data_IF_244438084774
#
_entry.id   IF_244438084774
#
_cell.length_a   1.000
_cell.length_b   1.000
_cell.length_c   1.000
_cell.angle_alpha   90.00
_cell.angle_beta   90.00
_cell.angle_gamma   90.00
#
_symmetry.space_group_name_H-M   'P 1'
#
loop_
_entity.id
_entity.type
_entity.pdbx_description
1 polymer ?
#
# COMPACT_ATOMS: atom_id res chain seq x y z
N UNK A 1 22.03 -33.31 -31.52
CA UNK A 1 21.28 -31.80 -31.36
C UNK A 1 20.47 -31.95 -32.07
N UNK A 2 19.00 -32.06 -31.26
CA UNK A 2 17.86 -32.14 -31.43
C UNK A 2 16.74 -31.30 -32.07
N UNK A 3 15.83 -31.97 -33.31
CA UNK A 3 15.30 -30.48 -33.40
C UNK A 3 14.18 -29.82 -32.70
N UNK A 4 14.56 -29.63 -31.50
CA UNK A 4 13.32 -29.67 -30.61
C UNK A 4 14.42 -28.28 -30.34
N UNK A 5 15.67 -27.83 -30.18
CA UNK A 5 16.21 -26.20 -30.02
C UNK A 5 16.03 -25.49 -31.57
N UNK A 6 15.49 -26.29 -32.53
CA UNK A 6 15.34 -25.15 -34.03
C UNK A 6 14.00 -24.73 -33.59
N UNK A 7 13.02 -25.15 -32.92
CA UNK A 7 11.57 -24.57 -33.19
C UNK A 7 11.17 -23.45 -32.09
N UNK A 8 12.34 -23.28 -31.14
CA UNK A 8 12.25 -22.40 -30.10
C UNK A 8 12.53 -20.47 -30.15
N UNK A 9 13.39 -20.61 -31.48
CA UNK A 9 14.25 -19.68 -31.90
C UNK A 9 13.17 -18.82 -32.69
N UNK A 10 11.56 -19.20 -33.13
CA UNK A 10 10.75 -18.51 -34.39
C UNK A 10 9.55 -17.82 -33.80
N UNK A 11 9.55 -17.83 -32.25
CA UNK A 11 8.50 -17.35 -31.69
C UNK A 11 9.07 -15.89 -30.97
N UNK A 12 9.50 -15.23 -31.63
CA UNK A 12 9.71 -13.71 -31.27
C UNK A 12 8.23 -13.02 -31.71
N UNK A 13 7.48 -13.46 -30.39
CA UNK A 13 7.00 -11.33 -30.21
C UNK A 13 7.37 -10.52 -30.71
N UNK A 14 6.46 -10.10 -31.76
CA UNK A 14 6.77 -8.56 -31.75
C UNK A 14 7.26 -7.65 -31.17
N UNK A 15 8.54 -7.67 -30.26
CA UNK A 15 8.87 -6.84 -29.29
C UNK A 15 8.15 -5.38 -29.83
N UNK A 16 7.40 -5.21 -28.73
CA UNK A 16 6.96 -3.47 -28.93
C UNK A 16 7.75 -2.57 -28.05
N UNK A 17 8.73 -2.37 -29.08
CA UNK A 17 9.85 -0.75 -28.78
C UNK A 17 8.67 -0.15 -28.24
N UNK A 18 9.39 0.62 -26.88
CA UNK A 18 8.66 2.03 -26.61
C UNK A 18 8.64 3.18 -27.57
N UNK A 19 7.62 3.66 -27.65
CA UNK A 19 8.05 5.03 -28.68
C UNK A 19 8.68 5.83 -28.47
N UNK A 20 9.83 6.35 -28.97
CA UNK A 20 10.92 7.24 -29.05
C UNK A 20 10.27 8.20 -27.84
N UNK A 21 9.59 9.34 -28.28
CA UNK A 21 8.96 10.49 -27.87
C UNK A 21 9.22 10.18 -26.31
N UNK A 22 8.99 8.88 -25.70
CA UNK A 22 8.25 8.66 -24.84
C UNK A 22 9.23 8.68 -24.12
N UNK A 23 10.50 7.88 -24.31
CA UNK A 23 11.54 7.59 -23.98
C UNK A 23 12.65 8.89 -23.66
N UNK A 24 12.15 9.71 -24.24
CA UNK A 24 13.18 10.94 -24.51
C UNK A 24 12.16 11.99 -22.85
N UNK A 25 11.82 11.19 -22.25
CA UNK A 25 10.97 12.08 -21.17
C UNK A 25 11.94 11.80 -19.70
N UNK A 26 12.58 10.50 -20.05
CA UNK A 26 13.64 9.25 -18.99
C UNK A 26 15.18 10.25 -19.01
N UNK A 27 15.67 9.85 -17.84
CA UNK A 27 17.63 10.49 -18.02
C UNK A 27 17.72 9.16 -19.10
N UNK A 28 18.49 9.72 -19.78
CA UNK A 28 19.35 8.73 -21.19
C UNK A 28 19.91 7.40 -20.37
N UNK A 29 20.68 7.62 -19.23
CA UNK A 29 21.32 6.41 -18.94
C UNK A 29 20.75 5.25 -18.30
N UNK A 30 19.38 5.66 -17.62
CA UNK A 30 18.47 5.13 -17.17
C UNK A 30 17.59 3.89 -18.23
N UNK A 31 17.46 4.87 -19.15
CA UNK A 31 16.80 4.21 -20.73
C UNK A 31 17.84 3.69 -21.45
N UNK A 32 19.22 3.41 -21.18
CA UNK A 32 20.24 2.70 -21.84
C UNK A 32 19.87 1.29 -21.45
N UNK A 33 19.73 1.51 -20.00
CA UNK A 33 19.48 0.13 -18.72
C UNK A 33 17.99 -0.86 -19.16
N UNK A 34 17.43 -0.46 -19.82
CA UNK A 34 16.08 -1.17 -20.42
C UNK A 34 16.55 -2.44 -21.22
N UNK A 35 17.73 -2.06 -21.88
CA UNK A 35 18.36 -3.15 -22.37
C UNK A 35 18.48 -4.72 -22.07
N UNK A 36 18.85 -4.15 -21.07
CA UNK A 36 19.42 -5.09 -20.48
C UNK A 36 18.38 -6.19 -20.13
N UNK A 37 19.08 -7.51 -20.40
CA UNK A 37 18.23 -8.90 -20.11
C UNK A 37 18.20 -9.31 -18.57
N UNK A 38 16.86 -9.40 -18.27
CA UNK A 38 16.51 -10.17 -17.19
C UNK A 38 16.40 -11.42 -17.35
N UNK A 39 16.41 -12.54 -16.25
CA UNK A 39 15.96 -13.76 -16.17
C UNK A 39 14.35 -13.83 -15.97
N UNK A 40 13.27 -14.39 -17.12
CA UNK A 40 12.46 -14.35 -16.99
C UNK A 40 11.89 -15.75 -16.74
N UNK A 41 10.82 -16.33 -15.28
CA UNK A 41 10.84 -17.41 -14.82
C UNK A 41 9.57 -18.01 -15.10
N UNK A 42 8.78 -18.97 -14.69
CA UNK A 42 7.45 -19.36 -14.03
C UNK A 42 7.43 -19.59 -12.28
N UNK A 43 6.20 -19.55 -12.71
CA UNK A 43 5.65 -19.18 -11.04
C UNK A 43 5.96 -20.26 -9.61
N UNK A 44 7.21 -21.71 -10.39
CA UNK A 44 8.01 -22.36 -9.37
C UNK A 44 9.59 -22.18 -9.43
N UNK A 45 9.88 -20.72 -10.71
CA UNK A 45 11.08 -20.20 -10.48
C UNK A 45 12.37 -21.08 -11.63
N UNK A 46 11.36 -21.50 -12.07
CA UNK A 46 11.83 -22.17 -14.30
C UNK A 46 12.58 -21.11 -14.64
N UNK A 47 13.17 -21.47 -15.41
CA UNK A 47 13.56 -20.17 -16.00
C UNK A 47 13.42 -20.41 -18.02
N UNK A 48 12.23 -19.42 -18.33
CA UNK A 48 11.38 -19.42 -19.17
C UNK A 48 12.15 -18.83 -20.59
N UNK A 49 13.29 -17.95 -20.27
CA UNK A 49 14.38 -17.39 -21.01
C UNK A 49 14.80 -15.91 -20.92
N UNK A 50 14.99 -15.32 -21.77
CA UNK A 50 15.68 -13.57 -21.47
C UNK A 50 14.57 -12.96 -21.71
N UNK A 51 14.17 -11.72 -21.05
CA UNK A 51 13.40 -10.72 -21.70
C UNK A 51 13.96 -9.27 -21.04
N UNK A 52 14.28 -8.81 -21.88
CA UNK A 52 14.73 -6.99 -21.48
C UNK A 52 14.24 -6.55 -20.30
N UNK A 53 14.78 -5.57 -19.81
CA UNK A 53 13.98 -5.14 -18.37
C UNK A 53 12.96 -4.04 -18.66
N UNK A 54 13.25 -3.28 -19.70
CA UNK A 54 12.11 -2.62 -20.39
C UNK A 54 10.67 -3.23 -20.38
N UNK A 55 10.82 -4.59 -21.37
CA UNK A 55 9.93 -5.23 -21.46
C UNK A 55 9.24 -6.52 -19.81
N UNK A 56 9.80 -6.56 -19.30
CA UNK A 56 9.66 -7.30 -17.91
C UNK A 56 8.74 -5.98 -16.81
N UNK A 57 9.40 -4.94 -16.99
CA UNK A 57 8.56 -3.83 -16.05
C UNK A 57 7.66 -3.15 -16.85
N UNK A 58 6.85 -2.79 -18.31
CA UNK A 58 6.43 -2.25 -18.80
C UNK A 58 5.01 -3.16 -18.44
N UNK A 59 3.66 -2.42 -17.95
CA UNK A 59 2.84 -2.65 -17.82
C UNK A 59 1.94 -3.88 -18.76
N UNK A 60 2.15 -3.38 -20.00
CA UNK A 60 1.67 -4.38 -20.90
C UNK A 60 2.14 -5.74 -20.85
N UNK A 61 3.20 -5.60 -20.95
CA UNK A 61 3.90 -7.08 -20.87
C UNK A 61 4.34 -7.48 -19.71
N UNK A 62 4.70 -7.12 -18.67
CA UNK A 62 5.04 -7.46 -17.14
C UNK A 62 4.95 -8.67 -16.77
N UNK A 63 6.53 -9.22 -17.41
CA UNK A 63 6.20 -10.77 -17.21
C UNK A 63 7.34 -10.41 -16.42
N UNK A 64 6.78 -11.96 -15.33
CA UNK A 64 7.83 -12.46 -14.99
C UNK A 64 9.12 -12.69 -14.64
N UNK A 65 9.78 -12.24 -13.87
CA UNK A 65 11.56 -12.41 -14.09
C UNK A 65 11.95 -12.42 -11.97
N UNK A 66 13.20 -12.93 -12.67
CA UNK A 66 13.62 -13.19 -11.09
C UNK A 66 14.32 -11.52 -11.01
N UNK A 67 14.15 -11.70 -9.32
CA UNK A 67 14.91 -10.49 -9.00
C UNK A 67 15.61 -10.55 -7.21
N UNK A 68 15.92 -9.75 -6.64
CA UNK A 68 16.46 -9.97 -5.55
C UNK A 68 16.26 -8.08 -4.79
N UNK A 69 16.53 -8.62 -3.24
CA UNK A 69 16.02 -7.84 -2.08
C UNK A 69 17.30 -8.04 -1.74
N UNK A 70 18.22 -6.81 -1.66
CA UNK A 70 19.78 -7.17 -0.18
C UNK A 70 18.71 -6.41 0.72
N UNK A 71 19.21 -6.58 2.04
CA UNK A 71 18.99 -6.31 3.66
C UNK A 71 20.40 -6.21 4.05
N UNK A 72 21.15 -5.23 4.23
CA UNK A 72 22.80 -4.72 4.54
C UNK A 72 22.11 -4.23 6.35
N UNK A 73 22.95 -5.15 7.00
CA UNK A 73 22.63 -4.43 8.81
C UNK A 73 24.05 -3.60 9.04
N UNK A 74 23.99 -2.37 9.07
CA UNK A 74 25.64 -1.71 10.03
C UNK A 74 25.95 -2.57 11.53
N UNK A 75 27.24 -2.81 12.15
CA UNK A 75 27.27 -3.39 12.73
C UNK A 75 27.11 -3.55 13.96
N UNK A 76 26.37 -2.17 14.33
CA UNK A 76 25.54 -1.65 15.13
C UNK A 76 23.68 -1.74 15.49
N UNK A 77 23.87 -2.82 13.92
CA UNK A 77 22.88 -3.72 13.84
C UNK A 77 21.35 -2.92 13.19
N UNK A 78 21.89 -1.75 12.44
CA UNK A 78 20.56 -0.98 12.24
C UNK A 78 20.47 -1.17 10.51
N UNK A 79 19.54 -1.25 10.20
CA UNK A 79 19.30 -1.13 8.40
C UNK A 79 19.50 -0.48 7.93
N UNK A 80 20.27 -0.53 6.80
CA UNK A 80 20.61 0.34 5.51
C UNK A 80 19.13 0.42 4.55
N UNK A 81 18.84 1.32 4.52
CA UNK A 81 17.75 1.85 3.80
C UNK A 81 18.46 2.74 2.76
N UNK A 82 18.22 3.00 1.15
CA UNK A 82 18.24 3.74 0.49
C UNK A 82 16.86 4.66 0.08
N UNK A 83 17.10 5.20 -0.72
CA UNK A 83 15.90 6.58 -1.52
C UNK A 83 16.61 6.50 -2.67
N UNK A 84 14.96 5.82 -3.63
CA UNK A 84 15.76 5.94 -5.04
C UNK A 84 15.91 7.30 -5.76
N UNK A 85 16.64 7.91 -6.79
CA UNK A 85 16.52 8.77 -7.31
C UNK A 85 15.25 9.14 -7.53
N UNK A 86 15.12 10.57 -8.39
CA UNK A 86 14.28 10.22 -9.25
C UNK A 86 14.59 10.62 -10.56
N UNK A 87 15.95 9.99 -11.28
CA UNK A 87 15.62 9.50 -12.43
C UNK A 87 15.02 8.28 -12.61
N UNK A 88 15.25 6.93 -11.53
CA UNK A 88 15.18 5.81 -11.46
C UNK A 88 13.24 5.64 -12.60
N UNK A 89 12.98 4.73 -13.63
CA UNK A 89 11.97 4.49 -14.08
C UNK A 89 10.62 4.20 -13.16
N UNK A 90 10.78 2.91 -12.85
CA UNK A 90 9.89 2.63 -11.73
C UNK A 90 10.56 3.05 -10.37
N UNK A 91 9.36 3.44 -9.52
CA UNK A 91 9.08 3.77 -8.12
C UNK A 91 10.10 4.67 -7.84
N UNK A 92 10.07 6.51 -8.21
CA UNK A 92 11.48 6.91 -8.19
C UNK A 92 11.31 7.70 -6.64
N UNK A 93 11.89 8.09 -6.10
CA UNK A 93 11.78 8.92 -4.60
C UNK A 93 11.56 8.04 -3.83
N UNK A 94 10.95 6.91 -3.62
CA UNK A 94 10.68 6.07 -2.58
C UNK A 94 11.87 5.45 -1.89
N UNK A 95 11.90 4.97 -1.06
CA UNK A 95 12.66 4.59 0.37
C UNK A 95 12.34 2.96 0.23
N UNK A 96 13.12 2.16 -0.32
CA UNK A 96 13.75 0.28 -0.39
C UNK A 96 14.57 0.36 0.41
N UNK A 97 14.86 -1.03 0.54
CA UNK A 97 15.83 -1.51 1.25
C UNK A 97 17.37 -1.43 0.23
N UNK A 98 18.58 -1.88 1.46
CA UNK A 98 19.80 -1.55 0.61
C UNK A 98 19.73 -1.35 -0.56
N UNK A 99 19.66 -2.74 -1.34
CA UNK A 99 19.61 -2.77 -3.07
C UNK A 99 18.99 -3.69 -3.12
N UNK A 100 18.17 -3.51 -4.71
CA UNK A 100 17.21 -4.21 -4.96
C UNK A 100 17.38 -3.81 -6.63
N UNK A 101 17.58 -5.17 -7.06
CA UNK A 101 17.77 -4.92 -8.98
C UNK A 101 17.37 -6.53 -9.56
N UNK A 102 17.98 -6.81 -10.16
CA UNK A 102 17.58 -8.26 -11.35
C UNK A 102 18.97 -8.88 -11.83
N UNK A 103 19.41 -10.42 -11.17
CA UNK A 103 20.19 -11.15 -11.96
C UNK A 103 19.86 -11.53 -13.70
N UNK A 104 20.84 -10.90 -14.28
CA UNK A 104 21.38 -10.73 -16.23
C UNK A 104 21.11 -12.06 -16.17
N UNK A 105 20.83 -12.23 -17.39
CA UNK A 105 20.25 -13.72 -17.81
C UNK A 105 22.20 -13.70 -18.85
N UNK A 106 22.54 -13.97 -17.97
CA UNK A 106 24.39 -14.49 -18.71
C UNK A 106 25.00 -15.38 -17.65
N UNK A 107 25.78 -16.27 -18.27
CA UNK A 107 26.15 -17.68 -17.68
C UNK A 107 26.47 -17.04 -16.14
N UNK A 108 27.38 -16.04 -15.44
CA UNK A 108 27.43 -15.60 -14.34
C UNK A 108 26.85 -15.56 -13.44
N UNK A 109 24.95 -15.01 -13.74
CA UNK A 109 23.87 -15.01 -13.20
C UNK A 109 22.79 -15.82 -12.97
N UNK A 110 22.84 -16.68 -14.02
CA UNK A 110 21.66 -17.44 -14.50
C UNK A 110 20.96 -18.56 -13.25
N UNK A 111 22.48 -19.01 -12.76
CA UNK A 111 22.27 -20.03 -11.49
C UNK A 111 21.72 -19.59 -10.23
N UNK A 112 20.59 -20.00 -10.31
CA UNK A 112 20.26 -19.42 -8.78
C UNK A 112 20.07 -18.90 -7.94
N UNK A 113 20.33 -19.49 -6.34
CA UNK A 113 21.18 -18.35 -5.48
C UNK A 113 22.13 -17.90 -5.60
N UNK A 114 23.60 -18.51 -6.05
CA UNK A 114 24.12 -18.50 -6.65
C UNK A 114 24.27 -16.80 -7.44
N UNK A 115 24.02 -16.80 -8.61
CA UNK A 115 23.47 -15.90 -9.78
C UNK A 115 23.06 -14.77 -9.16
N UNK A 116 21.82 -15.00 -8.08
CA UNK A 116 21.03 -13.82 -7.58
C UNK A 116 22.42 -13.38 -6.81
N UNK A 117 22.98 -13.57 -5.69
CA UNK A 117 23.95 -13.25 -4.88
C UNK A 117 25.33 -12.90 -5.71
N UNK A 118 25.69 -12.66 -6.85
CA UNK A 118 26.86 -12.51 -7.58
C UNK A 118 26.39 -11.09 -8.50
N UNK A 119 24.84 -11.35 -8.48
CA UNK A 119 23.96 -10.19 -9.00
C UNK A 119 23.75 -8.68 -7.77
N UNK A 120 23.56 -9.19 -6.80
CA UNK A 120 23.79 -8.66 -5.68
C UNK A 120 25.32 -7.52 -5.41
N UNK A 121 26.28 -8.98 -5.30
CA UNK A 121 27.63 -7.97 -5.31
C UNK A 121 27.68 -6.85 -6.70
N UNK A 122 27.45 -7.45 -7.84
CA UNK A 122 27.58 -6.38 -8.74
C UNK A 122 27.27 -5.11 -8.62
N UNK A 123 25.88 -4.75 -7.96
CA UNK A 123 24.63 -3.76 -7.97
C UNK A 123 24.96 -2.80 -6.83
N UNK A 124 25.18 -3.76 -5.63
CA UNK A 124 26.19 -3.01 -4.63
C UNK A 124 26.83 -2.21 -4.67
N UNK A 125 27.82 -2.70 -5.48
CA UNK A 125 29.00 -1.19 -6.33
C UNK A 125 28.56 -1.00 -6.93
N UNK A 126 27.54 -0.59 -7.93
CA UNK A 126 27.26 0.41 -8.61
C UNK A 126 26.15 0.95 -7.92
N UNK A 127 24.89 0.93 -7.04
CA UNK A 127 24.20 1.56 -6.54
C UNK A 127 25.24 2.36 -5.52
N UNK A 128 26.11 1.91 -4.22
CA UNK A 128 25.59 2.48 -3.43
C UNK A 128 27.50 2.77 -3.08
N UNK A 129 28.59 1.89 -4.24
CA UNK A 129 29.93 1.83 -4.21
C UNK A 129 30.40 1.09 -3.65
N UNK A 130 30.12 0.03 -2.83
CA UNK A 130 30.50 -0.75 -2.03
C UNK A 130 31.09 -2.02 -3.05
N UNK A 131 32.33 -2.10 -2.62
CA UNK A 131 33.23 -3.11 -3.72
C UNK A 131 33.52 -4.40 -3.02
N UNK A 132 33.84 -4.13 -1.57
CA UNK A 132 34.18 -5.13 -0.69
C UNK A 132 33.25 -6.38 -0.56
N UNK A 133 31.88 -6.22 -0.61
CA UNK A 133 30.63 -7.23 -0.63
C UNK A 133 30.88 -8.62 -1.06
N UNK A 134 31.49 -9.31 -0.06
CA UNK A 134 32.05 -11.10 -0.52
C UNK A 134 30.30 -11.80 -0.79
N UNK A 135 30.53 -12.77 -1.58
CA UNK A 135 29.32 -13.55 -2.05
C UNK A 135 29.26 -14.38 -0.51
N UNK A 136 30.17 -14.72 0.05
CA UNK A 136 29.82 -15.34 1.32
C UNK A 136 28.98 -14.61 2.49
N UNK A 137 29.29 -13.57 2.82
CA UNK A 137 29.06 -12.71 3.34
C UNK A 137 27.36 -12.22 3.19
N UNK A 138 26.62 -13.06 2.28
CA UNK A 138 25.35 -13.08 1.56
C UNK A 138 24.49 -13.86 2.05
N UNK A 139 23.48 -14.07 2.65
CA UNK A 139 22.87 -14.99 3.64
C UNK A 139 21.14 -15.10 2.50
N UNK A 140 20.81 -15.34 1.63
CA UNK A 140 19.39 -16.08 1.06
C UNK A 140 18.96 -16.15 2.12
N UNK A 141 17.52 -15.89 2.28
CA UNK A 141 16.71 -15.93 3.29
C UNK A 141 15.20 -16.69 3.06
N UNK A 142 14.86 -16.32 1.48
CA UNK A 142 13.42 -17.35 1.05
C UNK A 142 13.48 -16.50 -0.44
N UNK A 143 12.39 -17.10 -1.28
CA UNK A 143 11.85 -16.28 -2.21
C UNK A 143 10.24 -16.22 -2.09
N UNK A 144 10.20 -14.80 -2.29
CA UNK A 144 8.83 -13.69 -2.93
C UNK A 144 8.65 -13.71 -3.78
N UNK A 145 7.20 -14.25 -3.99
CA UNK A 145 6.46 -13.80 -5.27
C UNK A 145 5.69 -12.49 -4.88
N UNK A 146 5.77 -11.78 -5.90
CA UNK A 146 4.91 -10.33 -6.05
C UNK A 146 5.20 -9.03 -7.14
N UNK A 147 3.99 -8.71 -6.69
CA UNK A 147 3.78 -7.65 -8.31
C UNK A 147 2.79 -6.09 -8.06
N UNK A 148 3.76 -4.94 -8.54
CA UNK A 148 3.25 -3.91 -7.80
C UNK A 148 3.50 -3.24 -9.02
N UNK A 149 2.29 -2.32 -9.70
CA UNK A 149 1.86 -1.45 -11.00
C UNK A 149 1.99 -0.02 -10.23
N UNK A 150 2.84 1.03 -11.00
CA UNK A 150 2.75 2.21 -10.67
C UNK A 150 1.42 2.67 -10.97
N UNK A 151 0.79 3.41 -10.10
CA UNK A 151 -0.67 4.61 -10.51
C UNK A 151 -0.54 5.43 -11.48
N UNK A 152 -1.10 4.98 -12.56
CA UNK A 152 -1.23 6.30 -13.67
C UNK A 152 -0.30 6.05 -14.50
N UNK A 153 1.07 5.05 -14.78
CA UNK A 153 1.80 5.36 -14.97
C UNK A 153 2.08 3.35 -15.94
N UNK A 154 3.03 3.79 -16.69
CA UNK A 154 3.47 2.53 -17.78
C UNK A 154 4.33 1.15 -17.18
N UNK A 155 4.63 1.54 -15.62
CA UNK A 155 5.35 0.49 -15.37
C UNK A 155 5.52 0.03 -14.05
N UNK A 156 5.63 -1.10 -13.72
CA UNK A 156 5.49 -2.26 -12.78
C UNK A 156 6.73 -2.72 -12.71
N UNK A 157 6.34 -3.94 -11.14
CA UNK A 157 7.34 -5.16 -10.79
C UNK A 157 6.81 -6.18 -11.16
N UNK A 158 7.15 -7.60 -11.31
CA UNK A 158 6.02 -8.52 -11.34
C UNK A 158 7.22 -9.53 -11.01
N UNK A 159 7.70 -9.54 -9.77
CA UNK A 159 9.01 -10.66 -9.73
C UNK A 159 8.87 -11.84 -8.94
N UNK A 160 9.91 -12.30 -9.05
CA UNK A 160 10.17 -13.56 -8.37
C UNK A 160 11.04 -13.10 -7.10
N UNK A 161 11.28 -12.59 -6.53
CA UNK A 161 12.40 -11.74 -5.43
C UNK A 161 12.89 -12.89 -4.23
N UNK A 162 14.40 -12.45 -4.41
CA UNK A 162 14.87 -13.84 -3.24
C UNK A 162 15.69 -12.21 -2.57
N UNK A 163 15.16 -12.22 -1.31
CA UNK A 163 15.72 -11.80 0.16
C UNK A 163 17.20 -12.35 0.48
N UNK A 164 17.55 -11.49 0.80
CA UNK A 164 19.41 -11.60 0.56
C UNK A 164 19.78 -10.84 2.38
N UNK A 165 20.03 -11.30 3.23
CA UNK A 165 20.63 -10.53 3.96
C UNK A 165 21.81 -10.52 4.60
N UNK A 166 23.06 -9.31 4.64
CA UNK A 166 24.52 -9.25 4.93
C UNK A 166 24.37 -8.16 6.21
N UNK A 167 25.56 -8.20 6.58
CA UNK A 167 26.26 -7.90 7.90
C UNK A 167 27.11 -7.01 8.13
N UNK A 168 27.30 -6.31 8.99
CA UNK A 168 28.47 -5.42 9.21
C UNK A 168 28.70 -4.44 8.08
N UNK A 169 27.92 -3.68 7.55
CA UNK A 169 28.36 -3.29 6.19
C UNK A 169 28.21 -1.70 6.96
N UNK A 170 29.46 -1.49 7.25
CA UNK A 170 29.37 0.10 7.86
C UNK A 170 29.31 1.71 6.66
N UNK A 171 28.34 2.29 7.70
CA UNK A 171 28.22 3.56 6.60
C UNK A 171 29.04 4.39 5.87
N UNK A 172 30.26 4.32 6.30
CA UNK A 172 31.58 5.02 5.83
C UNK A 172 31.69 4.52 4.43
N UNK A 173 31.81 3.24 4.11
CA UNK A 173 32.03 2.14 3.31
C UNK A 173 31.12 3.11 2.06
N UNK A 174 29.56 3.34 2.35
CA UNK A 174 29.00 3.77 1.30
C UNK A 174 28.80 5.66 0.70
N UNK A 175 29.36 5.14 -1.04
CA UNK A 175 29.24 6.18 -1.44
C UNK A 175 28.50 5.91 -2.88
N UNK A 176 26.90 6.53 -2.49
CA UNK A 176 25.89 6.36 -3.10
C UNK A 176 26.14 6.77 -4.87
N UNK A 177 25.78 6.27 -5.91
CA UNK A 177 25.59 6.91 -7.31
C UNK A 177 24.04 8.06 -7.42
N UNK A 178 24.26 9.08 -7.27
CA UNK A 178 23.13 10.09 -7.31
C UNK A 178 22.71 9.90 -8.49
N UNK A 179 22.44 9.10 -9.70
CA UNK A 179 21.76 8.59 -10.64
C UNK A 179 20.79 7.13 -9.91
N UNK A 180 21.36 6.95 -9.16
CA UNK A 180 20.73 5.30 -8.71
C UNK A 180 20.20 5.75 -7.35
N UNK A 181 20.50 6.60 -6.26
CA UNK A 181 20.09 6.89 -5.21
C UNK A 181 20.25 8.19 -4.81
N UNK A 182 19.80 8.96 -4.23
CA UNK A 182 19.34 10.53 -3.63
C UNK A 182 19.65 11.11 -2.35
N UNK A 183 19.62 9.38 -1.32
CA UNK A 183 19.61 8.90 0.38
C UNK A 183 20.02 7.88 0.74
N UNK A 184 20.98 7.72 1.69
CA UNK A 184 20.95 6.64 2.73
C UNK A 184 20.74 6.85 3.78
N UNK A 185 19.87 5.97 4.70
CA UNK A 185 19.91 5.82 5.66
C UNK A 185 19.60 4.70 6.74
N UNK A 186 20.35 4.88 8.19
CA UNK A 186 20.35 3.45 8.67
C UNK A 186 19.35 4.02 9.78
N UNK A 187 18.59 2.97 9.72
CA UNK A 187 17.16 3.33 10.98
C UNK A 187 17.87 1.92 12.21
N UNK A 188 16.82 1.69 13.29
CA UNK A 188 16.66 0.88 14.12
C UNK A 188 15.57 0.29 13.63
N UNK A 189 15.06 -0.81 14.34
CA UNK A 189 13.90 -1.73 14.19
C UNK A 189 12.21 -0.77 14.56
N UNK A 190 12.44 0.10 15.93
CA UNK A 190 11.94 1.18 16.31
C UNK A 190 11.83 2.30 16.01
N UNK A 191 12.68 2.94 14.83
CA UNK A 191 12.60 4.14 14.38
C UNK A 191 12.06 3.66 12.61
N UNK A 192 11.92 2.60 12.34
CA UNK A 192 11.60 2.16 11.32
C UNK A 192 10.25 1.71 11.51
N UNK A 193 9.58 1.14 12.45
CA UNK A 193 8.36 1.10 12.90
C UNK A 193 7.86 2.52 13.03
N UNK A 194 7.86 3.05 13.78
CA UNK A 194 7.92 4.70 13.76
C UNK A 194 7.46 6.05 12.69
N UNK A 195 8.44 5.12 11.63
CA UNK A 195 8.60 5.71 10.26
C UNK A 195 7.72 5.57 9.90
N UNK A 196 7.75 4.37 9.32
CA UNK A 196 6.34 3.32 8.39
C UNK A 196 5.07 3.62 9.14
N UNK A 197 4.84 3.54 9.89
CA UNK A 197 3.82 3.89 10.72
C UNK A 197 3.30 5.67 10.36
N UNK A 198 4.10 6.55 10.36
CA UNK A 198 3.75 7.96 10.13
C UNK A 198 3.91 8.75 8.97
N UNK A 199 4.60 7.76 8.00
CA UNK A 199 5.09 7.88 5.97
C UNK A 199 4.94 6.81 5.61
N UNK A 200 4.04 5.62 5.38
CA UNK A 200 3.89 4.36 4.91
C UNK A 200 4.07 5.02 3.37
N UNK A 201 3.65 6.28 2.77
CA UNK A 201 3.68 6.22 1.12
C UNK A 201 4.89 6.71 1.10
N UNK A 202 6.20 6.59 1.90
CA UNK A 202 7.40 6.78 1.41
C UNK A 202 7.92 6.08 1.21
N UNK A 203 7.81 4.22 1.31
CA UNK A 203 8.11 3.45 1.02
C UNK A 203 7.52 2.61 -0.28
N UNK A 204 8.68 1.81 -1.12
CA UNK A 204 8.20 0.94 -1.89
C UNK A 204 7.33 -0.28 -1.79
N UNK A 205 6.38 -0.37 -2.43
CA UNK A 205 5.45 -2.00 -2.31
C UNK A 205 6.02 -2.66 -1.38
N UNK A 206 7.17 -3.47 -2.58
CA UNK A 206 8.11 -4.63 -1.48
C UNK A 206 8.72 -4.61 -0.15
N UNK A 207 8.87 -3.18 -0.23
CA UNK A 207 9.57 -2.98 1.69
C UNK A 207 8.91 -3.23 2.61
N UNK A 208 7.59 -2.46 2.23
CA UNK A 208 6.19 -2.89 2.90
C UNK A 208 5.77 -4.21 3.35
N UNK A 209 6.00 -5.07 2.22
CA UNK A 209 5.72 -6.70 2.13
C UNK A 209 6.75 -6.95 3.36
N UNK A 210 7.99 -6.90 3.74
CA UNK A 210 8.84 -7.30 4.64
C UNK A 210 8.36 -6.75 5.94
N UNK A 211 8.11 -5.59 5.98
CA UNK A 211 8.15 -5.33 6.79
C UNK A 211 6.85 -5.96 7.90
N UNK A 212 5.82 -5.56 6.84
CA UNK A 212 4.06 -5.77 7.65
C UNK A 212 4.40 -7.69 7.41
N UNK A 213 4.74 -8.18 7.12
CA UNK A 213 5.17 -9.68 7.32
C UNK A 213 6.15 -10.16 8.04
N UNK A 214 6.71 -9.18 9.09
CA UNK A 214 7.43 -9.53 10.18
C UNK A 214 8.70 -10.09 9.68
N UNK A 215 8.88 -10.32 8.41
CA UNK A 215 10.53 -10.67 7.81
C UNK A 215 11.50 -10.13 8.86
N UNK A 216 11.61 -8.67 8.26
CA UNK A 216 12.26 -7.86 8.75
C UNK A 216 12.67 -7.98 10.65
N UNK A 217 11.68 -8.06 11.32
CA UNK A 217 11.99 -8.48 12.83
C UNK A 217 12.46 -9.60 13.41
N UNK A 218 11.96 -10.50 12.14
CA UNK A 218 12.15 -12.01 12.65
C UNK A 218 14.05 -12.14 12.03
N UNK A 219 14.50 -11.34 11.23
CA UNK A 219 16.09 -11.31 10.87
C UNK A 219 16.44 -10.41 11.72
N UNK A 220 15.97 -9.14 12.14
CA UNK A 220 16.59 -8.74 13.39
C UNK A 220 16.75 -9.12 14.87
N UNK A 221 15.80 -10.19 14.59
CA UNK A 221 15.67 -10.54 16.33
C UNK A 221 17.43 -11.65 16.83
N UNK A 222 17.59 -12.39 15.13
CA UNK A 222 18.14 -13.17 15.35
C UNK A 222 19.87 -12.73 14.20
N UNK A 223 19.87 -11.83 14.18
CA UNK A 223 21.33 -11.37 13.20
C UNK A 223 22.47 -11.96 13.60
N UNK A 224 22.82 -12.17 14.92
CA UNK A 224 23.79 -12.30 15.13
C UNK A 224 24.23 -14.06 14.65
N UNK A 225 23.35 -14.81 14.63
CA UNK A 225 23.07 -16.07 14.02
C UNK A 225 22.24 -16.45 12.99
N UNK A 226 22.26 -15.34 11.96
CA UNK A 226 21.59 -15.02 10.90
C UNK A 226 21.75 -16.50 9.66
N UNK A 227 23.79 -16.89 10.01
CA UNK A 227 23.88 -17.81 9.08
C UNK A 227 23.49 -19.33 9.70
N UNK A 228 22.86 -19.37 10.52
CA UNK A 228 22.28 -20.43 11.31
C UNK A 228 20.64 -20.40 11.25
N UNK A 229 20.23 -19.22 10.99
CA UNK A 229 18.92 -18.79 10.97
C UNK A 229 18.39 -19.92 9.80
N UNK A 230 17.44 -20.85 10.26
CA UNK A 230 16.20 -21.45 9.22
C UNK A 230 15.72 -20.75 7.62
N UNK A 231 15.88 -21.34 6.86
CA UNK A 231 15.50 -20.54 5.05
C UNK A 231 14.82 -21.65 4.45
N UNK A 232 13.32 -21.22 4.53
CA UNK A 232 12.34 -21.94 3.52
C UNK A 232 12.64 -21.46 2.30
N UNK A 233 13.14 -22.50 1.25
CA UNK A 233 13.33 -22.20 0.06
C UNK A 233 11.81 -22.01 -1.08
N UNK A 234 10.77 -22.23 -0.12
CA UNK A 234 9.23 -22.50 -0.92
C UNK A 234 9.13 -20.86 -0.89
N UNK A 235 8.70 -20.71 -2.59
CA UNK A 235 8.31 -19.24 -3.02
C UNK A 235 6.47 -18.99 -2.05
N UNK A 236 6.86 -17.60 -1.18
CA UNK A 236 6.38 -17.36 -0.39
C UNK A 236 5.59 -16.62 -1.17
N UNK A 237 4.14 -16.41 -1.58
CA UNK A 237 3.10 -16.12 -2.30
C UNK A 237 2.93 -14.57 -1.20
N UNK A 238 3.20 -13.42 -2.01
CA UNK A 238 2.62 -12.03 -0.55
C UNK A 238 1.36 -12.06 -1.27
N UNK A 239 0.39 -11.49 -0.31
CA UNK A 239 -1.21 -11.26 -0.94
C UNK A 239 -1.66 -10.24 -1.88
N UNK A 240 -0.14 -10.36 -3.00
CA UNK A 240 -0.30 -9.73 -3.94
C UNK A 240 -0.19 -10.54 -5.13
N UNK A 241 -0.24 -11.73 -5.27
CA UNK A 241 0.10 -12.78 -6.17
C UNK A 241 -0.89 -13.38 -7.48
N UNK A 242 -2.18 -12.81 -6.78
CA UNK A 242 -3.31 -13.31 -7.30
C UNK A 242 -4.21 -12.32 -8.33
N UNK A 243 -4.05 -11.42 -7.35
CA UNK A 243 -4.68 -10.34 -8.18
C UNK A 243 -3.60 -9.07 -9.34
N UNK A 244 -4.58 -8.53 -10.17
CA UNK A 244 -4.23 -7.32 -10.93
C UNK A 244 -4.09 -5.85 -10.04
N UNK A 245 -3.45 -5.74 -9.37
CA UNK A 245 -3.01 -4.87 -8.27
C UNK A 245 -2.57 -3.48 -8.56
N UNK A 246 -2.71 -2.32 -9.07
CA UNK A 246 -2.26 -1.14 -9.28
C UNK A 246 -1.78 -0.66 -7.40
N UNK A 247 -0.48 -0.31 -7.27
CA UNK A 247 -0.30 0.21 -6.38
C UNK A 247 -0.53 1.88 -6.56
N UNK A 248 -2.00 2.32 -5.88
CA UNK A 248 -2.10 3.45 -6.05
C UNK A 248 -1.35 3.59 -4.28
N UNK A 249 -0.68 4.09 -4.44
CA UNK A 249 0.28 4.83 -3.17
C UNK A 249 0.23 5.88 -3.10
N UNK A 250 -0.90 6.99 -4.15
CA UNK A 250 -1.96 7.69 -3.35
C UNK A 250 -3.27 7.01 -2.78
N UNK A 251 -3.94 7.64 -1.78
CA UNK A 251 -5.12 7.30 -1.75
C UNK A 251 -6.11 6.76 -0.44
N UNK A 252 -4.85 6.24 0.30
CA UNK A 252 -5.30 5.76 1.79
C UNK A 252 -5.15 6.45 2.81
N UNK A 253 -5.10 7.78 2.68
CA UNK A 253 -4.23 8.92 3.23
C UNK A 253 -4.88 10.61 2.89
N UNK A 254 -5.96 10.44 2.05
CA UNK A 254 -6.19 11.42 1.81
C UNK A 254 -7.34 11.38 2.11
N UNK A 255 -7.76 12.60 3.51
CA UNK A 255 -8.53 12.72 4.44
C UNK A 255 -9.56 13.03 3.32
N UNK A 256 -10.87 12.47 3.48
CA UNK A 256 -12.05 12.81 1.88
C UNK A 256 -12.72 14.13 3.37
N UNK A 257 -12.68 15.57 2.34
CA UNK A 257 -13.10 16.28 2.59
C UNK A 257 -14.63 16.40 2.87
N UNK A 258 -15.80 16.81 3.43
CA UNK A 258 -16.87 16.25 3.36
C UNK A 258 -18.05 17.63 3.75
N UNK A 259 -18.80 18.00 3.64
CA UNK A 259 -19.83 19.24 4.02
C UNK A 259 -21.02 18.47 4.27
N UNK A 260 -21.11 18.99 5.63
CA UNK A 260 -22.45 18.35 5.92
C UNK A 260 -23.26 19.42 6.60
N UNK A 261 -24.74 19.84 5.92
CA UNK A 261 -25.55 20.26 6.23
C UNK A 261 -26.99 19.95 7.50
N UNK A 262 -27.25 20.69 8.51
CA UNK A 262 -28.23 20.06 9.09
C UNK A 262 -29.13 20.92 9.35
N UNK A 263 -30.62 20.79 9.30
CA UNK A 263 -31.61 21.74 9.11
C UNK A 263 -32.45 21.47 10.14
N UNK A 264 -33.21 21.91 10.81
CA UNK A 264 -34.63 21.69 11.34
C UNK A 264 -34.55 20.49 12.57
N UNK A 265 -33.31 20.45 13.68
CA UNK A 265 -33.50 19.67 14.69
C UNK A 265 -34.53 19.52 15.41
N UNK A 266 -35.19 18.73 15.72
CA UNK A 266 -36.40 18.50 16.91
C UNK A 266 -36.20 17.46 17.73
N UNK A 267 -36.62 17.26 18.52
CA UNK A 267 -37.16 15.97 19.63
C UNK A 267 -38.24 15.47 19.90
N UNK A 268 -38.57 14.54 20.30
CA UNK A 268 -40.26 14.34 20.52
C UNK A 268 -39.84 13.25 21.36
N UNK A 269 -40.60 13.14 23.12
CA UNK A 269 -40.88 12.14 24.40
C UNK A 269 -41.49 10.93 23.63
N UNK A 270 -40.90 9.81 23.55
CA UNK A 270 -41.43 9.05 23.26
C UNK A 270 -41.45 7.66 24.40
N UNK A 271 -42.48 6.84 24.55
CA UNK A 271 -42.58 5.72 25.98
C UNK A 271 -42.00 5.01 25.46
N UNK A 272 -40.51 4.08 26.24
CA UNK A 272 -39.65 3.01 26.09
C UNK A 272 -40.25 2.23 26.49
N UNK A 273 -40.36 0.81 25.98
CA UNK A 273 -40.97 -0.30 26.27
C UNK A 273 -39.93 -1.34 26.81
N UNK A 274 -38.21 -1.00 26.48
CA UNK A 274 -37.52 -1.79 26.30
C UNK A 274 -36.03 -2.09 27.26
N UNK A 275 -35.77 -0.71 27.30
CA UNK A 275 -35.62 -0.29 28.72
C UNK A 275 -36.06 -0.25 29.92
N UNK A 276 -34.86 0.34 30.76
CA UNK A 276 -35.47 0.94 32.79
C UNK A 276 -36.42 2.61 32.62
N UNK A 277 -35.98 2.88 31.37
CA UNK A 277 -36.33 4.40 31.43
C UNK A 277 -38.17 4.25 31.13
N UNK A 278 -38.86 5.66 31.56
CA UNK A 278 -39.90 5.45 31.28
C UNK A 278 -40.53 6.22 29.84
N UNK A 279 -39.03 7.18 29.56
CA UNK A 279 -39.25 8.03 28.27
C UNK A 279 -38.08 8.08 27.89
N UNK A 280 -38.40 8.02 26.82
CA UNK A 280 -37.11 7.93 25.36
C UNK A 280 -36.74 9.07 24.66
N UNK A 281 -36.01 9.99 24.45
CA UNK A 281 -35.95 10.64 23.24
C UNK A 281 -35.98 10.05 21.51
N UNK A 282 -36.90 10.84 20.74
CA UNK A 282 -36.42 10.25 19.28
C UNK A 282 -36.01 11.84 18.33
N UNK A 283 -34.69 11.57 17.98
CA UNK A 283 -34.11 12.67 17.50
C UNK A 283 -35.00 12.92 16.58
N UNK A 284 -34.59 13.86 15.48
CA UNK A 284 -35.16 14.03 14.23
C UNK A 284 -34.28 15.25 13.48
N UNK A 285 -34.05 15.18 12.01
CA UNK A 285 -33.34 16.27 11.68
C UNK A 285 -33.24 15.77 10.26
N UNK A 286 -32.89 16.92 9.39
CA UNK A 286 -32.91 16.89 8.22
C UNK A 286 -31.27 17.55 7.67
N UNK A 287 -31.24 16.78 6.64
CA UNK A 287 -29.51 16.95 6.19
C UNK A 287 -29.00 16.77 4.98
N UNK A 288 -27.95 17.14 5.03
CA UNK A 288 -27.15 17.28 3.15
C UNK A 288 -25.88 16.80 3.23
N UNK A 289 -25.80 16.39 2.49
CA UNK A 289 -23.80 15.43 2.47
C UNK A 289 -23.68 15.85 1.10
N UNK A 290 -22.46 16.59 1.25
CA UNK A 290 -21.12 16.45 0.14
C UNK A 290 -20.25 16.18 -0.12
N UNK A 291 -19.54 15.80 -1.20
CA UNK A 291 -17.86 15.29 -0.64
C UNK A 291 -17.50 14.06 -1.84
N UNK A 292 -16.59 14.66 -2.29
CA UNK A 292 -15.84 13.72 -3.50
C UNK A 292 -15.00 12.68 -2.74
N UNK A 293 -15.64 11.11 -3.03
CA UNK A 293 -14.56 10.10 -2.91
C UNK A 293 -14.13 9.78 -4.05
N UNK A 294 -13.88 10.07 -5.29
CA UNK A 294 -13.23 9.65 -6.51
C UNK A 294 -12.20 9.17 -6.00
N UNK A 295 -10.92 9.64 -5.26
CA UNK A 295 -9.84 9.34 -4.75
C UNK A 295 -10.06 8.04 -4.41
N UNK A 296 -11.25 7.85 -3.58
CA UNK A 296 -11.19 6.06 -2.39
C UNK A 296 -11.38 5.05 -3.60
N UNK A 297 -11.97 5.56 -4.54
CA UNK A 297 -12.29 4.65 -5.35
C UNK A 297 -10.68 3.72 -6.55
N UNK A 298 -9.97 3.00 -6.37
CA UNK A 298 -8.98 2.20 -7.13
C UNK A 298 -9.89 1.39 -7.43
N UNK A 299 -9.15 0.57 -8.16
CA UNK A 299 -9.56 -0.75 -9.21
C UNK A 299 -9.58 -2.15 -7.98
N UNK A 300 -9.34 -1.91 -6.58
CA UNK A 300 -9.84 -2.79 -5.44
C UNK A 300 -11.07 -2.93 -4.69
N UNK A 301 -11.37 -1.79 -5.26
CA UNK A 301 -12.62 -0.82 -4.60
C UNK A 301 -14.00 -0.97 -4.82
N UNK A 302 -14.57 -2.37 -4.62
CA UNK A 302 -16.33 -2.89 -5.23
C UNK A 302 -16.96 -1.57 -4.86
N UNK A 303 -17.50 -1.52 -3.72
CA UNK A 303 -18.35 -0.20 -3.13
C UNK A 303 -17.36 0.50 -1.79
N UNK A 304 -18.19 1.40 -1.83
CA UNK A 304 -17.92 2.12 -0.25
C UNK A 304 -19.21 2.18 0.42
N UNK A 305 -19.09 1.63 1.68
CA UNK A 305 -20.37 1.70 2.45
C UNK A 305 -19.84 3.31 3.59
N UNK A 306 -20.55 3.77 2.86
CA UNK A 306 -20.43 5.11 3.48
C UNK A 306 -21.99 5.13 4.46
N UNK A 307 -21.59 5.78 5.94
CA UNK A 307 -22.86 6.01 6.52
C UNK A 307 -22.40 7.43 7.85
N UNK A 308 -23.81 8.12 7.96
CA UNK A 308 -23.65 9.10 9.31
C UNK A 308 -23.61 8.68 10.16
N UNK A 309 -23.25 9.05 11.37
CA UNK A 309 -22.95 8.52 12.88
C UNK A 309 -23.61 10.04 13.55
N UNK A 310 -24.32 10.21 14.63
CA UNK A 310 -24.24 10.84 15.09
C UNK A 310 -23.36 10.41 16.98
N UNK A 311 -23.06 11.78 17.03
CA UNK A 311 -21.93 11.58 18.45
C UNK A 311 -22.19 12.41 19.45
N UNK A 312 -22.51 12.11 20.94
CA UNK A 312 -22.80 12.93 21.99
C UNK A 312 -22.81 12.34 23.52
N UNK A 313 -22.73 12.98 24.07
CA UNK A 313 -22.51 12.94 25.68
C UNK A 313 -23.93 12.40 26.50
N UNK A 314 -23.77 11.87 27.75
CA UNK A 314 -24.79 11.71 28.02
C UNK A 314 -24.49 11.37 29.59
N UNK A 315 -25.24 11.38 30.93
CA UNK A 315 -24.36 11.27 32.07
C UNK A 315 -23.98 9.87 32.30
N UNK A 316 -24.61 8.63 31.68
CA UNK A 316 -24.16 7.43 31.60
C UNK A 316 -23.01 6.87 30.54
N UNK A 317 -23.00 7.93 29.49
CA UNK A 317 -21.87 7.23 28.80
C UNK A 317 -21.52 8.22 27.98
N UNK A 318 -20.02 8.05 28.33
CA UNK A 318 -19.25 9.30 27.69
C UNK A 318 -19.09 9.72 25.91
N UNK A 319 -19.57 8.66 25.65
CA UNK A 319 -19.44 8.53 24.23
C UNK A 319 -20.89 7.69 23.94
N UNK A 320 -21.24 8.42 23.46
CA UNK A 320 -23.28 7.62 22.73
C UNK A 320 -23.14 7.84 20.97
N UNK A 321 -22.91 6.34 19.89
CA UNK A 321 -22.86 6.89 18.90
C UNK A 321 -24.52 5.74 18.06
N UNK A 322 -24.94 6.60 17.22
CA UNK A 322 -25.75 6.35 16.30
C UNK A 322 -26.40 6.48 14.88
N UNK A 323 -25.89 5.15 14.45
CA UNK A 323 -26.41 5.58 12.94
C UNK A 323 -27.58 6.06 12.17
N UNK A 324 -27.11 7.39 11.83
CA UNK A 324 -28.74 7.59 11.29
C UNK A 324 -28.93 7.59 9.79
N UNK A 325 -28.02 7.27 8.83
CA UNK A 325 -28.31 7.38 7.82
C UNK A 325 -27.01 6.24 7.04
N UNK A 326 -27.13 5.78 5.76
CA UNK A 326 -26.53 4.80 5.19
C UNK A 326 -26.40 4.95 3.90
N UNK A 327 -25.30 4.68 2.39
CA UNK A 327 -25.71 4.89 1.58
C UNK A 327 -24.28 3.89 1.12
N UNK A 328 -24.29 2.96 0.17
CA UNK A 328 -23.56 2.23 -0.52
C UNK A 328 -23.33 2.92 -1.84
N UNK A 329 -21.89 3.80 -1.93
CA UNK A 329 -21.71 4.39 -3.02
C UNK A 329 -20.60 3.27 -4.49
N UNK A 330 -21.04 3.28 -5.27
CA UNK A 330 -20.48 2.36 -6.64
C UNK A 330 -19.57 3.09 -7.68
N UNK A 331 -18.55 2.06 -7.94
CA UNK A 331 -17.80 2.81 -8.82
C UNK A 331 -18.45 3.70 -10.10
N UNK A 332 -19.64 2.98 -10.86
CA UNK A 332 -20.11 3.16 -11.81
C UNK A 332 -21.00 4.61 -12.17
N UNK A 333 -21.69 4.28 -11.10
CA UNK A 333 -22.37 5.50 -10.51
C UNK A 333 -22.68 7.08 -10.36
N UNK A 334 -21.89 7.06 -9.63
CA UNK A 334 -21.13 8.89 -8.58
C UNK A 334 -20.25 8.26 -7.58
N UNK A 335 -18.91 8.71 -8.11
CA UNK A 335 -17.81 9.14 -7.27
C UNK A 335 -18.01 10.12 -6.04
N UNK A 336 -18.99 11.21 -6.74
CA UNK A 336 -19.22 12.60 -5.80
C UNK A 336 -20.63 12.34 -5.03
N UNK A 337 -20.90 12.37 -3.81
CA UNK A 337 -22.00 12.33 -2.82
C UNK A 337 -22.51 13.67 -2.70
N UNK A 338 -23.68 14.00 -3.57
CA UNK A 338 -24.59 15.44 -3.12
C UNK A 338 -25.79 14.96 -2.81
N UNK A 339 -26.33 14.72 -1.28
CA UNK A 339 -27.44 14.26 -1.13
C UNK A 339 -27.87 15.60 -0.39
N UNK A 340 -29.22 15.88 -0.81
CA UNK A 340 -29.96 17.33 -0.27
C UNK A 340 -31.12 16.99 0.39
N UNK A 341 -31.46 17.18 1.27
CA UNK A 341 -32.55 17.07 2.15
C UNK A 341 -32.97 15.74 2.44
N UNK A 342 -31.78 15.11 2.90
CA UNK A 342 -32.08 14.20 3.73
C UNK A 342 -32.71 13.69 5.23
N UNK A 343 -33.24 12.60 5.18
CA UNK A 343 -33.93 12.48 6.72
C UNK A 343 -33.33 11.54 7.26
N UNK A 344 -33.40 11.06 7.85
CA UNK A 344 -32.85 9.82 8.74
C UNK A 344 -33.22 8.38 9.00
N UNK A 345 -32.56 7.72 8.21
CA UNK A 345 -32.95 6.36 7.68
C UNK A 345 -33.49 5.60 8.66
N UNK A 346 -32.36 5.38 9.98
CA UNK A 346 -32.61 5.10 11.31
C UNK A 346 -33.16 5.63 12.31
N UNK A 347 -33.68 5.17 13.38
CA UNK A 347 -34.21 5.98 14.73
C UNK A 347 -33.08 6.75 15.17
N UNK A 348 -33.13 7.72 15.04
CA UNK A 348 -32.33 8.78 16.52
C UNK A 348 -32.48 7.95 17.49
N UNK A 349 -32.55 6.82 18.51
CA UNK A 349 -33.57 6.97 20.05
C UNK A 349 -31.95 7.35 21.16
N UNK A 350 -32.60 7.59 21.83
CA UNK A 350 -31.68 8.03 23.44
C UNK A 350 -32.70 7.41 24.47
N UNK A 351 -31.82 6.07 25.15
CA UNK A 351 -32.22 5.94 25.91
C UNK A 351 -32.71 6.32 27.31
N UNK A 352 -33.36 7.99 27.25
CA UNK A 352 -33.35 9.17 28.55
C UNK A 352 -33.81 10.48 27.82
N UNK A 353 -33.98 11.02 28.30
CA UNK A 353 -34.26 12.33 27.79
C UNK A 353 -32.98 13.26 27.84
N UNK A 354 -31.94 12.79 27.21
CA UNK A 354 -30.68 13.46 27.15
C UNK A 354 -29.99 14.44 25.63
N UNK A 355 -31.06 13.96 25.01
CA UNK A 355 -31.32 15.21 23.23
C UNK A 355 -31.88 16.30 23.38
N UNK A 356 -32.76 16.62 24.36
CA UNK A 356 -33.91 17.95 24.65
C UNK A 356 -32.38 18.50 25.02
N UNK A 357 -32.41 19.68 24.83
CA UNK A 357 -31.35 20.94 24.77
C UNK A 357 -30.40 20.38 25.07
N UNK A 358 -29.86 19.29 24.19
CA UNK A 358 -28.72 19.23 23.90
C UNK A 358 -27.40 20.22 23.31
N UNK A 359 -26.47 20.45 23.59
CA UNK A 359 -25.93 21.64 22.94
C UNK A 359 -25.08 21.36 21.55
N UNK A 360 -24.34 20.18 22.12
CA UNK A 360 -23.23 19.42 20.91
C UNK A 360 -23.08 18.23 20.47
N UNK A 361 -24.43 17.79 19.44
CA UNK A 361 -24.75 16.35 19.24
C UNK A 361 -23.73 16.85 17.50
N UNK A 362 -22.33 16.04 17.57
CA UNK A 362 -21.70 16.12 16.79
C UNK A 362 -22.16 14.69 15.24
N UNK A 363 -22.58 15.45 13.78
CA UNK A 363 -22.59 14.34 13.18
C UNK A 363 -21.09 14.02 12.40
N UNK A 364 -21.15 12.78 12.04
CA UNK A 364 -19.69 12.64 11.31
C UNK A 364 -20.18 11.47 10.51
N UNK A 365 -19.07 11.59 9.02
CA UNK A 365 -19.45 10.70 8.37
C UNK A 365 -18.18 9.64 7.88
N UNK A 366 -18.54 8.39 8.17
CA UNK A 366 -17.72 7.42 8.34
C UNK A 366 -18.09 6.35 7.21
N UNK A 367 -17.50 5.40 6.96
CA UNK A 367 -16.96 4.23 5.32
C UNK A 367 -16.55 3.25 5.71
N UNK A 368 -16.85 2.62 4.75
CA UNK A 368 -15.87 1.53 5.10
C UNK A 368 -16.01 0.99 3.16
N UNK A 369 -14.03 0.56 3.14
CA UNK A 369 -13.79 0.25 1.90
C UNK A 369 -14.29 -1.19 2.03
N UNK A 370 -15.16 -1.81 0.96
CA UNK A 370 -15.43 -2.71 0.76
C UNK A 370 -14.60 -3.54 -0.43
N UNK A 371 -13.70 -4.12 -0.53
CA UNK A 371 -12.78 -4.52 -1.37
C UNK A 371 -13.35 -5.71 -2.48
N UNK A 372 -13.15 -5.79 -3.84
CA UNK A 372 -13.51 -6.85 -4.08
C UNK A 372 -12.67 -8.45 -3.58
N UNK A 373 -11.50 -8.04 -3.58
CA UNK A 373 -10.89 -9.12 -2.52
C UNK A 373 -9.61 -8.67 -1.33
N UNK A 374 -9.77 -9.36 -0.41
CA UNK A 374 -9.12 -8.99 0.77
C UNK A 374 -10.08 -8.31 2.02
N UNK A 375 -9.36 -7.64 2.84
CA UNK A 375 -10.02 -7.16 4.05
C UNK A 375 -10.63 -5.95 3.90
N UNK A 376 -11.98 -5.82 4.73
CA UNK A 376 -12.61 -4.47 4.65
C UNK A 376 -12.08 -3.61 6.13
N UNK A 377 -11.53 -2.47 5.03
CA UNK A 377 -11.18 -1.04 6.43
C UNK A 377 -12.09 -0.36 6.22
N UNK A 378 -12.04 0.30 7.65
CA UNK A 378 -12.73 1.67 8.26
C UNK A 378 -12.06 2.70 8.07
N UNK A 379 -12.85 4.04 7.78
CA UNK A 379 -12.32 5.26 7.51
C UNK A 379 -13.47 6.14 8.16
N UNK A 380 -12.78 7.22 8.30
CA UNK A 380 -13.55 8.26 8.54
C UNK A 380 -13.19 9.71 7.93
N UNK A 381 -14.38 10.43 7.28
CA UNK A 381 -14.56 11.69 6.67
C UNK A 381 -13.99 12.84 7.58
N UNK A 382 -12.80 13.49 6.52
CA UNK A 382 -13.02 15.13 7.09
C UNK A 382 -14.50 15.85 7.01
N UNK A 383 -14.89 16.37 8.31
CA UNK A 383 -15.76 17.47 8.18
C UNK A 383 -16.62 16.78 9.29
N UNK A 384 -17.46 17.95 9.84
CA UNK A 384 -18.37 17.30 11.23
C UNK A 384 -19.44 18.56 11.01
N UNK A 385 -20.74 18.74 11.42
CA UNK A 385 -21.48 19.27 11.95
C UNK A 385 -21.95 18.96 13.54
N UNK A 386 -22.20 20.03 13.91
CA UNK A 386 -22.31 20.25 15.25
C UNK A 386 -23.82 20.73 15.13
N UNK A 387 -24.89 19.68 15.96
CA UNK A 387 -26.29 20.40 15.96
C UNK A 387 -26.97 20.57 17.24
N UNK A 388 -27.41 21.44 17.67
CA UNK A 388 -27.80 22.14 18.74
C UNK A 388 -29.72 21.80 18.65
N UNK A 389 -29.92 20.91 19.66
CA UNK A 389 -31.28 20.25 19.97
C UNK A 389 -31.90 21.39 21.11
N UNK A 390 -33.43 21.72 20.64
CA UNK A 390 -34.06 22.51 21.00
C UNK A 390 -34.35 22.09 22.30
N UNK A 391 -35.02 23.35 23.45
CA UNK A 391 -35.20 22.93 24.74
C UNK A 391 -36.60 22.52 25.15
N UNK A 392 -37.44 21.97 24.08
CA UNK A 392 -38.79 21.71 23.74
C UNK A 392 -38.92 20.93 23.05
N UNK A 393 -39.74 19.70 23.55
CA UNK A 393 -40.44 18.67 22.60
C UNK A 393 -41.09 19.05 21.72
N UNK A 394 -41.17 19.05 20.16
CA UNK A 394 -42.09 18.92 18.74
C UNK A 394 -43.44 18.02 19.15
N UNK A 395 -44.59 19.17 19.19
CA UNK A 395 -45.73 18.30 19.18
C UNK A 395 -46.52 17.26 17.71
N UNK A 396 -45.41 17.63 16.99
CA UNK A 396 -46.22 17.44 15.73
C UNK A 396 -45.55 15.58 15.36
N UNK A 397 -46.93 15.15 14.95
CA UNK A 397 -46.98 13.79 14.78
C UNK A 397 -46.50 13.73 12.76
N UNK A 398 -45.79 13.93 12.77
CA UNK A 398 -45.50 13.62 10.87
C UNK A 398 -45.05 12.18 10.79
#
# INVERSE_FOLDING_TARGET
MNAVAKRLFSLSAARSQLPKPLLKTYDPVQVGYLSEECIAVDEDDNIVGGVTKGDAHRVETLSLHRAFSLFAFTPDKKLILQKRSAEKITFPLLWANTCCSHPLFTPTEIDGSHGVVAAAVRKIEHELGVNDLRPEDCRVMGRFLYKAVMEDALWGEHELDYAIVTRNMALDRIAPNPSEVSDVRAVDERELADWVASEPTSFSPWFLLFHRLRFLSEWWSNLDEIKKHPVDMNITCTPYTRERIHYSLSCYGCLQRVEITVNNPRVRSIADYSSSSEKADLGMLDFSISGDFSKTFNWNVKQLFVYLVAEYESPENALNQVVLWDKIVLRSERVVLDERRLQSKYYFLDDGAHLLNHPNVTLVLRYNVVPNAGYLRLGQAEGQAIVKFPATYTTKKH
#
